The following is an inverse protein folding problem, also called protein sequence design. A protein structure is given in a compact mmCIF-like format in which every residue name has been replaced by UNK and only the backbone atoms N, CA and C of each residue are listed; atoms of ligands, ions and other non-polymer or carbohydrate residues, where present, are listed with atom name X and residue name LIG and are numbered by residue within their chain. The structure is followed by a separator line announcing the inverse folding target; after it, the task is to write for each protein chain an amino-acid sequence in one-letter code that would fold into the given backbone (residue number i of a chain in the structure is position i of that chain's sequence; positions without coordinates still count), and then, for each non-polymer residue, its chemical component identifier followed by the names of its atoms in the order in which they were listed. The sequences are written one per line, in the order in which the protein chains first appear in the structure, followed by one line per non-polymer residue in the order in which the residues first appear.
data_IF_695356341383
#
_entry.id   IF_695356341383
#
_cell.length_a   1.000
_cell.length_b   1.000
_cell.length_c   1.000
_cell.angle_alpha   90.00
_cell.angle_beta   90.00
_cell.angle_gamma   90.00
#
_symmetry.space_group_name_H-M   'P 1'
#
loop_
_entity.id
_entity.type
_entity.pdbx_description
1 polymer ?
#
# COMPACT_ATOMS: atom_id res chain seq x y z
N UNK A 1 25.84 -1.92 1.52
CA UNK A 1 24.27 -2.79 2.31
C UNK A 1 24.05 -2.39 0.39
N UNK A 2 23.51 -3.61 0.01
CA UNK A 2 22.91 -3.81 -1.77
C UNK A 2 21.54 -3.42 -1.23
N UNK A 3 21.54 -2.48 -1.25
CA UNK A 3 19.56 -1.85 -1.66
C UNK A 3 19.44 -0.74 -2.21
N UNK A 4 18.85 -1.26 -3.35
CA UNK A 4 17.90 -0.28 -4.27
C UNK A 4 17.04 0.91 -3.82
N UNK A 5 16.88 1.87 -4.55
CA UNK A 5 15.83 2.57 -4.13
C UNK A 5 14.02 2.35 -3.97
N UNK A 6 13.93 0.84 -4.25
CA UNK A 6 12.34 0.74 -3.85
C UNK A 6 12.55 -0.14 -3.29
N UNK A 7 13.86 -0.85 -2.43
CA UNK A 7 14.24 -1.44 -1.32
C UNK A 7 13.90 -0.40 0.27
N UNK A 8 15.40 0.50 0.03
CA UNK A 8 14.93 1.79 0.38
C UNK A 8 13.70 2.67 1.23
N UNK A 9 12.99 2.54 0.41
CA UNK A 9 11.18 2.98 0.39
C UNK A 9 10.69 1.76 1.13
N UNK A 10 10.89 1.00 0.50
CA UNK A 10 9.64 -0.54 1.41
C UNK A 10 10.15 -0.68 3.16
N UNK A 11 11.51 -0.25 3.54
CA UNK A 11 12.06 -0.30 4.57
C UNK A 11 11.65 0.91 5.05
N UNK A 12 11.86 2.26 4.89
CA UNK A 12 11.25 3.06 6.00
C UNK A 12 9.98 3.22 5.40
N UNK A 13 8.92 2.72 4.55
CA UNK A 13 7.46 2.32 4.55
C UNK A 13 7.31 1.30 5.91
N UNK A 14 7.80 0.40 6.71
CA UNK A 14 7.79 -0.40 7.56
C UNK A 14 8.20 -0.18 8.43
N UNK A 15 9.93 0.78 8.55
CA UNK A 15 10.00 1.34 10.20
C UNK A 15 9.08 1.90 10.35
N UNK A 16 8.43 3.01 9.45
CA UNK A 16 7.34 4.04 9.90
C UNK A 16 6.92 3.42 10.79
N UNK A 17 6.01 2.16 10.63
CA UNK A 17 4.93 1.07 10.97
C UNK A 17 5.21 1.16 12.53
N UNK A 18 6.52 0.48 13.10
CA UNK A 18 7.08 -0.10 14.02
C UNK A 18 7.57 1.20 14.59
N UNK A 19 7.62 2.72 13.91
CA UNK A 19 8.06 4.18 15.20
C UNK A 19 6.39 3.99 15.74
N UNK A 20 4.97 3.31 15.46
CA UNK A 20 4.07 3.88 16.65
C UNK A 20 3.24 2.82 17.18
N UNK A 21 2.16 2.82 17.91
CA UNK A 21 0.95 2.21 18.40
C UNK A 21 0.99 0.62 17.71
N UNK A 22 1.97 0.05 16.18
CA UNK A 22 1.45 -0.66 15.78
C UNK A 22 2.47 -1.65 16.11
N UNK A 23 3.96 -1.46 16.94
CA UNK A 23 5.03 -1.56 17.29
C UNK A 23 4.93 -2.87 18.70
N UNK A 24 4.18 -2.02 19.55
CA UNK A 24 3.41 -2.41 20.94
C UNK A 24 2.77 -3.63 20.42
N UNK A 25 1.55 -3.83 19.55
CA UNK A 25 0.91 -4.70 19.35
C UNK A 25 1.24 -5.69 18.88
N UNK A 26 2.02 -5.93 18.07
CA UNK A 26 3.34 -6.29 16.69
C UNK A 26 3.68 -7.40 18.28
N UNK A 27 4.79 -6.68 19.25
CA UNK A 27 5.59 -7.81 19.94
C UNK A 27 4.88 -8.16 21.28
N UNK A 28 3.90 -7.59 21.75
CA UNK A 28 3.04 -8.35 22.74
C UNK A 28 1.97 -9.44 22.05
N UNK A 29 1.41 -9.29 20.65
CA UNK A 29 0.12 -10.35 20.55
C UNK A 29 0.37 -10.67 18.96
N UNK A 30 0.28 -9.83 17.98
CA UNK A 30 0.31 -10.49 16.89
C UNK A 30 1.29 -11.24 15.87
N UNK A 31 2.83 -10.76 16.44
CA UNK A 31 3.92 -11.64 15.91
C UNK A 31 3.68 -13.55 16.54
N UNK A 32 3.41 -13.51 18.01
CA UNK A 32 2.78 -15.38 18.10
C UNK A 32 1.68 -15.46 17.18
N UNK A 33 0.94 -14.75 17.19
CA UNK A 33 -0.24 -14.94 16.53
C UNK A 33 -0.44 -15.61 15.05
N UNK A 34 0.51 -14.82 14.69
CA UNK A 34 0.97 -14.84 12.94
C UNK A 34 1.40 -16.10 12.96
N UNK A 35 2.69 -16.29 13.53
CA UNK A 35 3.89 -17.37 13.56
C UNK A 35 2.86 -18.57 14.00
N UNK A 36 2.03 -18.67 15.06
CA UNK A 36 1.49 -19.98 15.13
C UNK A 36 -0.01 -20.14 13.60
N UNK A 37 -0.15 -19.28 13.31
CA UNK A 37 -1.11 -19.34 12.05
C UNK A 37 -0.48 -19.79 10.79
N UNK A 38 1.13 -19.24 10.66
CA UNK A 38 1.81 -19.79 9.39
C UNK A 38 2.36 -21.34 9.98
N UNK A 39 1.71 -21.94 10.76
CA UNK A 39 2.77 -22.74 12.13
C UNK A 39 3.98 -22.86 12.12
N UNK A 40 4.60 -21.76 12.24
CA UNK A 40 6.12 -21.20 12.12
C UNK A 40 6.79 -21.77 11.16
N UNK A 41 6.32 -21.43 9.74
CA UNK A 41 6.75 -22.26 8.95
C UNK A 41 6.92 -20.91 7.54
N UNK A 42 7.83 -19.97 7.71
CA UNK A 42 8.12 -18.73 6.92
C UNK A 42 8.71 -19.39 5.80
N UNK A 43 7.69 -19.48 5.05
CA UNK A 43 7.92 -19.71 3.57
C UNK A 43 6.57 -18.66 2.66
N UNK A 44 6.89 -18.62 1.23
CA UNK A 44 5.99 -17.73 0.80
C UNK A 44 4.19 -18.25 0.28
N UNK A 45 3.83 -19.55 0.45
CA UNK A 45 2.98 -20.29 0.65
C UNK A 45 1.89 -19.85 1.85
N UNK A 46 2.79 -20.33 2.88
CA UNK A 46 1.89 -19.57 4.02
C UNK A 46 1.67 -18.04 4.16
N UNK A 47 2.82 -17.47 3.78
CA UNK A 47 2.52 -15.89 4.15
C UNK A 47 1.33 -15.39 3.14
N UNK A 48 1.56 -15.61 1.73
CA UNK A 48 0.60 -14.86 1.70
C UNK A 48 -0.76 -15.80 1.46
N UNK A 49 -1.24 -16.93 2.18
CA UNK A 49 -2.51 -17.66 2.51
C UNK A 49 -2.95 -16.40 3.61
N UNK A 50 -1.93 -16.17 4.73
CA UNK A 50 -2.34 -15.14 5.76
C UNK A 50 -3.23 -14.39 5.01
N UNK A 51 -3.61 -13.87 3.98
CA UNK A 51 -4.41 -12.90 3.59
C UNK A 51 -6.10 -13.30 3.61
N UNK A 52 -6.17 -14.77 3.80
CA UNK A 52 -7.52 -15.22 4.29
C UNK A 52 -7.78 -14.74 5.52
N UNK A 53 -7.05 -14.58 6.73
CA UNK A 53 -7.16 -14.72 7.95
C UNK A 53 -6.74 -13.81 9.18
N UNK A 54 -6.00 -12.65 7.98
CA UNK A 54 -5.91 -10.56 8.57
C UNK A 54 -6.84 -10.49 9.59
N UNK A 55 -8.13 -10.58 9.25
CA UNK A 55 -9.06 -10.26 10.13
C UNK A 55 -8.86 -10.99 11.36
N UNK A 56 -8.47 -11.86 11.48
CA UNK A 56 -8.56 -13.28 12.99
C UNK A 56 -7.53 -12.67 13.71
N UNK A 57 -6.20 -12.50 13.37
CA UNK A 57 -4.84 -11.88 13.45
C UNK A 57 -5.37 -10.26 14.13
N UNK A 58 -6.43 -9.37 13.61
CA UNK A 58 -6.38 -8.14 13.50
C UNK A 58 -7.32 -8.51 15.15
N UNK A 59 -8.56 -9.14 15.40
CA UNK A 59 -9.49 -9.27 15.99
C UNK A 59 -8.87 -10.00 17.17
N UNK A 60 -7.42 -10.67 17.34
CA UNK A 60 -6.76 -11.24 18.39
C UNK A 60 -7.17 -10.13 19.43
N UNK A 61 -6.57 -8.62 19.20
CA UNK A 61 -6.20 -8.32 20.52
C UNK A 61 -7.80 -6.85 20.72
N UNK A 62 -8.56 -7.73 20.47
CA UNK A 62 -9.45 -6.81 20.31
C UNK A 62 -11.20 -7.04 21.14
N UNK A 63 -10.53 -8.08 22.62
CA UNK A 63 -11.64 -8.23 23.33
C UNK A 63 -11.35 -7.21 24.66
N UNK A 64 -12.57 -6.48 24.92
CA UNK A 64 -13.12 -5.26 25.36
C UNK A 64 -13.02 -4.00 25.56
N UNK A 65 -13.42 -3.51 24.59
CA UNK A 65 -13.48 -2.24 23.81
C UNK A 65 -14.43 -1.48 24.53
N UNK A 66 -14.16 0.32 24.58
CA UNK A 66 -14.59 1.39 25.04
C UNK A 66 -14.74 1.96 23.73
N UNK A 67 -15.04 3.08 23.70
CA UNK A 67 -15.43 4.10 22.56
C UNK A 67 -14.22 4.82 22.11
N UNK A 68 -13.25 5.05 22.76
CA UNK A 68 -12.15 5.83 22.42
C UNK A 68 -10.86 5.00 21.68
N UNK A 69 -10.96 3.70 21.48
CA UNK A 69 -10.52 2.67 20.81
C UNK A 69 -10.64 2.34 19.37
N UNK A 70 -12.25 3.01 18.70
CA UNK A 70 -12.60 3.27 17.25
C UNK A 70 -11.20 3.65 16.33
N UNK A 71 -10.50 4.69 16.70
CA UNK A 71 -9.81 5.00 15.93
C UNK A 71 -8.39 4.53 15.86
N UNK A 72 -7.94 3.92 17.21
CA UNK A 72 -6.95 3.52 17.26
C UNK A 72 -6.87 2.16 16.10
N UNK A 73 -8.45 1.28 16.24
CA UNK A 73 -8.56 0.25 15.27
C UNK A 73 -7.91 0.46 14.25
N UNK A 74 -8.86 1.79 13.46
CA UNK A 74 -8.83 1.99 12.24
C UNK A 74 -7.06 2.14 11.76
N UNK A 75 -6.59 2.76 12.58
CA UNK A 75 -5.06 2.89 12.18
C UNK A 75 -4.05 1.51 12.63
N UNK A 76 -4.25 0.63 13.30
CA UNK A 76 -3.67 -0.51 13.32
C UNK A 76 -4.37 -1.60 12.29
N UNK A 77 -5.22 -1.23 12.02
CA UNK A 77 -5.90 -2.23 10.45
C UNK A 77 -5.01 -1.52 9.02
N UNK A 78 -4.91 -0.67 8.67
CA UNK A 78 -4.41 -0.20 7.70
C UNK A 78 -2.89 0.07 7.86
N UNK A 79 -2.38 -0.73 8.80
CA UNK A 79 -0.42 -0.53 9.57
C UNK A 79 -0.52 -2.07 9.22
N UNK A 80 -1.04 -3.05 9.95
CA UNK A 80 -1.02 -4.76 8.92
C UNK A 80 -1.76 -4.95 7.45
N UNK A 81 -2.87 -4.60 6.96
CA UNK A 81 -2.24 -4.17 5.66
C UNK A 81 -1.18 -3.98 4.84
N UNK A 82 -0.65 -2.37 5.55
CA UNK A 82 0.39 -2.17 4.82
C UNK A 82 1.95 -3.03 4.92
N UNK A 83 2.09 -3.84 5.98
CA UNK A 83 2.97 -4.82 6.71
C UNK A 83 2.79 -5.93 6.38
N UNK A 84 1.79 -6.29 5.54
CA UNK A 84 1.26 -7.72 5.20
C UNK A 84 1.36 -7.50 3.30
N UNK A 85 1.08 -6.46 2.81
CA UNK A 85 1.15 -6.30 1.28
C UNK A 85 2.74 -5.93 1.22
N UNK A 86 3.56 -5.16 1.93
CA UNK A 86 5.14 -5.49 1.73
C UNK A 86 5.70 -6.52 1.96
N UNK A 87 5.09 -7.30 2.88
CA UNK A 87 5.82 -8.53 3.26
C UNK A 87 5.66 -9.73 2.44
N UNK A 88 4.64 -9.18 0.67
CA UNK A 88 3.96 -10.09 0.42
C UNK A 88 5.41 -9.82 -1.09
N UNK A 89 5.12 -8.65 -1.67
CA UNK A 89 5.63 -8.09 -2.26
C UNK A 89 7.35 -7.87 -2.27
N UNK A 90 7.84 -8.11 -1.16
CA UNK A 90 9.62 -8.08 -1.11
C UNK A 90 10.11 -8.98 -2.35
N UNK A 91 11.22 -8.13 -3.21
CA UNK A 91 12.18 -8.41 -4.18
C UNK A 91 11.19 -8.33 -5.49
N UNK A 92 9.58 -7.39 -5.46
CA UNK A 92 8.79 -6.85 -6.58
C UNK A 92 9.30 -5.14 -6.78
N UNK A 93 8.60 -4.85 -7.91
CA UNK A 93 8.63 -3.68 -7.82
C UNK A 93 7.41 -2.42 -7.60
N UNK A 94 6.95 -3.26 -6.72
CA UNK A 94 5.95 -2.51 -5.74
C UNK A 94 6.01 -2.31 -4.38
N UNK A 95 6.17 -1.36 -3.89
CA UNK A 95 5.87 -0.75 -2.83
C UNK A 95 4.76 -0.35 -2.16
N UNK A 96 4.08 -0.86 -0.67
CA UNK A 96 2.84 0.40 -0.02
C UNK A 96 3.13 1.09 1.06
N UNK A 97 2.91 2.22 0.79
CA UNK A 97 3.61 3.11 1.88
C UNK A 97 1.79 4.09 2.52
N UNK A 98 2.03 4.59 3.16
CA UNK A 98 0.98 5.31 3.79
C UNK A 98 1.03 6.48 3.53
N UNK A 99 -0.16 7.48 3.57
CA UNK A 99 0.17 8.37 2.95
C UNK A 99 1.05 9.71 3.69
N UNK A 100 1.97 9.72 3.97
CA UNK A 100 2.70 10.56 4.44
C UNK A 100 3.97 11.23 4.00
N UNK A 101 4.04 12.60 4.06
CA UNK A 101 4.59 13.64 3.75
C UNK A 101 6.30 13.14 3.22
N UNK A 102 6.63 12.22 3.86
CA UNK A 102 8.30 11.75 3.85
C UNK A 102 8.30 10.66 3.03
N UNK A 103 7.48 9.78 2.98
CA UNK A 103 7.20 8.44 2.20
C UNK A 103 6.66 8.83 0.58
N UNK A 104 5.63 9.77 0.42
CA UNK A 104 5.14 10.18 -0.68
C UNK A 104 5.86 10.47 -2.04
N UNK A 105 6.12 10.39 -2.93
CA UNK A 105 7.28 11.42 -3.85
C UNK A 105 6.02 12.44 -4.19
N UNK A 106 6.90 13.86 -4.60
CA UNK A 106 5.54 14.93 -4.80
C UNK A 106 5.55 14.39 -6.08
N UNK A 107 5.63 14.57 -7.26
CA UNK A 107 4.97 13.85 -8.78
C UNK A 107 3.76 13.31 -8.37
N UNK A 108 3.79 12.08 -7.21
CA UNK A 108 2.56 11.10 -7.25
C UNK A 108 1.60 12.11 -6.60
N UNK A 109 2.16 12.74 -5.10
CA UNK A 109 1.46 13.74 -4.55
C UNK A 109 0.21 14.76 -5.17
N UNK A 110 0.99 15.44 -6.34
CA UNK A 110 0.23 16.25 -7.45
C UNK A 110 -0.66 15.38 -8.10
N UNK A 111 -0.38 13.95 -8.00
CA UNK A 111 -1.14 13.38 -9.02
C UNK A 111 -2.63 12.87 -8.44
N UNK A 112 -1.95 12.85 -7.26
CA UNK A 112 -3.17 12.27 -6.71
C UNK A 112 -4.36 13.06 -5.66
N UNK A 113 -3.70 14.26 -6.09
CA UNK A 113 -4.56 15.66 -5.36
C UNK A 113 -6.12 15.88 -5.61
N UNK A 114 -6.61 16.34 -4.88
CA UNK A 114 -7.61 16.78 -5.48
C UNK A 114 -8.11 18.20 -4.77
N UNK A 115 -8.76 18.90 -6.05
CA UNK A 115 -9.03 20.34 -5.59
C UNK A 115 -10.45 20.93 -5.27
N UNK A 116 -10.35 21.01 -4.52
CA UNK A 116 -12.08 21.82 -4.00
C UNK A 116 -12.12 23.51 -4.22
N UNK A 117 -12.39 23.50 -5.56
CA UNK A 117 -11.55 25.37 -5.93
C UNK A 117 -9.76 25.84 -5.21
N UNK A 118 -9.83 26.46 -4.21
CA UNK A 118 -8.98 26.92 -3.82
C UNK A 118 -8.16 26.03 -2.84
N UNK A 119 -9.10 25.30 -2.27
CA UNK A 119 -8.65 24.24 -1.12
C UNK A 119 -8.02 22.77 -1.37
N UNK A 120 -6.62 22.26 -1.45
CA UNK A 120 -6.41 21.42 -1.58
C UNK A 120 -6.40 20.16 -0.74
N UNK A 121 -7.67 19.13 -1.19
CA UNK A 121 -7.85 18.14 -0.28
C UNK A 121 -6.74 16.74 -0.12
N UNK A 122 -5.96 16.18 0.39
CA UNK A 122 -4.66 15.67 0.47
C UNK A 122 -5.26 14.36 1.68
N UNK A 123 -6.25 14.28 1.61
CA UNK A 123 -6.71 13.29 3.20
C UNK A 123 -7.26 12.45 2.96
N UNK A 124 -7.48 11.54 1.67
CA UNK A 124 -8.22 10.51 1.87
C UNK A 124 -7.25 8.97 2.03
N UNK A 125 -6.32 9.04 0.60
CA UNK A 125 -5.58 7.79 0.95
C UNK A 125 -5.11 6.64 1.91
N UNK A 126 -5.27 6.04 2.88
CA UNK A 126 -4.49 5.35 4.17
C UNK A 126 -3.74 5.29 3.23
N UNK A 127 -3.39 4.43 2.32
CA UNK A 127 -2.51 3.49 1.62
C UNK A 127 -2.08 3.63 0.51
N UNK A 128 -0.72 3.95 -0.34
CA UNK A 128 -0.56 4.04 -1.44
C UNK A 128 -0.04 3.10 -1.85
N UNK A 129 -0.41 1.98 -2.99
CA UNK A 129 0.78 1.01 -3.72
C UNK A 129 1.26 2.06 -4.82
N UNK A 130 2.57 1.67 -5.31
CA UNK A 130 3.60 2.47 -6.05
C UNK A 130 4.16 1.25 -6.98
N UNK A 131 3.81 0.99 -7.97
CA UNK A 131 4.48 -0.13 -8.85
C UNK A 131 5.51 0.71 -9.71
N UNK A 132 6.92 0.84 -9.65
CA UNK A 132 8.13 1.82 -10.61
C UNK A 132 8.26 1.01 -11.65
N UNK A 133 8.52 1.40 -12.81
CA UNK A 133 8.75 0.90 -14.12
C UNK A 133 10.00 -0.03 -13.67
N UNK A 134 10.27 -1.06 -14.74
CA UNK A 134 11.16 -1.92 -14.83
C UNK A 134 11.93 -1.00 -15.95
N UNK A 135 13.27 -0.67 -14.94
CA UNK A 135 14.53 0.04 -15.20
C UNK A 135 15.45 0.50 -14.46
N UNK A 136 16.36 -0.05 -14.90
CA UNK A 136 17.71 0.06 -14.19
C UNK A 136 18.03 1.27 -13.07
N UNK A 137 17.57 1.99 -12.96
CA UNK A 137 17.81 3.22 -12.35
C UNK A 137 16.84 3.14 -10.35
N UNK A 138 15.92 2.10 -11.02
CA UNK A 138 15.33 1.58 -9.84
C UNK A 138 15.94 0.73 -9.23
N UNK A 139 16.22 -0.39 -10.20
CA UNK A 139 17.06 -1.82 -9.38
C UNK A 139 18.29 -1.58 -9.23
N UNK A 140 18.98 -0.41 -9.53
CA UNK A 140 20.81 -0.78 -9.55
C UNK A 140 21.02 -0.39 -8.20
N UNK A 141 21.66 -0.77 -7.33
CA UNK A 141 22.27 -0.21 -6.47
C UNK A 141 22.36 1.31 -5.74
N UNK A 142 22.28 1.53 -4.78
CA UNK A 142 22.10 2.94 -4.48
C UNK A 142 23.92 3.87 -4.53
N UNK A 143 24.39 2.26 -4.57
CA UNK A 143 25.40 3.13 -4.23
C UNK A 143 26.23 3.54 -5.42
N UNK A 144 25.78 2.78 -6.56
CA UNK A 144 26.53 2.89 -8.19
C UNK A 144 25.45 3.97 -8.42
N UNK A 145 24.00 3.81 -7.99
CA UNK A 145 23.06 5.23 -8.78
C UNK A 145 24.04 6.53 -9.25
N UNK A 146 23.78 6.76 -10.91
CA UNK A 146 24.04 8.06 -11.77
C UNK A 146 22.97 8.56 -12.01
N UNK A 147 22.55 9.39 -11.04
CA UNK A 147 21.22 10.39 -11.65
C UNK A 147 21.81 11.57 -11.90
N UNK A 148 21.26 12.15 -13.16
CA UNK A 148 21.44 13.35 -13.40
C UNK A 148 20.33 14.47 -13.68
N UNK A 149 20.00 15.88 -13.08
CA UNK A 149 19.02 16.36 -13.17
C UNK A 149 19.10 16.96 -14.54
N UNK A 150 17.99 18.29 -14.82
CA UNK A 150 17.99 18.77 -16.20
C UNK A 150 19.15 20.13 -16.87
N UNK A 151 20.08 20.24 -15.48
CA UNK A 151 21.45 20.97 -15.76
C UNK A 151 22.54 19.91 -15.99
N UNK A 152 22.38 18.87 -15.59
CA UNK A 152 23.28 17.80 -16.23
C UNK A 152 24.32 17.30 -14.79
N UNK A 153 23.65 18.43 -13.62
CA UNK A 153 24.41 17.97 -12.55
C UNK A 153 24.05 16.81 -12.11
N UNK A 154 25.12 16.11 -11.03
CA UNK A 154 24.75 14.72 -10.56
C UNK A 154 24.14 14.94 -9.36
N UNK A 155 22.68 14.80 -9.20
CA UNK A 155 22.02 14.28 -7.63
C UNK A 155 22.62 13.29 -6.81
N UNK A 156 23.21 13.79 -5.68
CA UNK A 156 24.00 12.73 -4.57
C UNK A 156 23.23 12.05 -4.14
N UNK A 157 23.44 10.94 -4.21
CA UNK A 157 22.94 9.28 -3.58
C UNK A 157 23.31 10.00 -1.84
N UNK A 158 23.59 10.41 -1.51
CA UNK A 158 23.59 10.84 0.19
C UNK A 158 23.98 11.96 0.91
N UNK A 159 23.20 12.45 1.52
CA UNK A 159 23.30 14.46 2.11
C UNK A 159 22.88 13.87 3.71
N UNK A 160 24.55 14.28 4.25
CA UNK A 160 24.43 14.33 5.82
C UNK A 160 24.14 12.78 6.14
N UNK A 161 25.03 11.83 5.41
CA UNK A 161 25.36 10.68 5.87
C UNK A 161 23.93 9.86 5.62
N UNK A 162 22.74 10.22 5.17
CA UNK A 162 21.53 9.66 5.01
C UNK A 162 21.40 9.72 3.13
N UNK A 163 20.68 8.85 2.87
CA UNK A 163 19.93 8.12 1.22
C UNK A 163 19.64 9.46 1.11
N UNK A 164 19.64 10.14 -0.30
CA UNK A 164 18.74 10.81 -0.68
C UNK A 164 17.34 10.54 -1.10
N UNK A 165 16.54 9.75 -0.54
CA UNK A 165 16.08 9.12 -1.35
C UNK A 165 14.52 9.78 -1.45
N UNK A 166 14.34 10.90 -1.02
CA UNK A 166 13.43 11.65 -1.47
C UNK A 166 13.23 12.49 -3.07
N UNK A 167 14.89 12.78 -3.28
CA UNK A 167 15.46 13.75 -4.50
C UNK A 167 15.25 12.82 -5.36
N UNK A 168 15.70 11.33 -5.30
CA UNK A 168 16.37 10.84 -6.12
C UNK A 168 14.70 9.79 -6.91
N UNK A 169 14.10 9.92 -6.14
CA UNK A 169 12.73 9.27 -6.62
C UNK A 169 11.92 10.54 -7.10
N UNK A 170 11.72 11.97 -6.80
CA UNK A 170 10.96 12.47 -6.95
C UNK A 170 11.62 13.23 -8.45
N UNK A 171 13.19 12.83 -8.70
CA UNK A 171 13.53 13.33 -9.88
C UNK A 171 13.51 12.21 -10.90
N UNK A 172 13.51 10.70 -10.46
CA UNK A 172 13.09 9.10 -11.36
C UNK A 172 11.62 9.66 -11.81
N UNK A 173 10.93 9.80 -10.52
CA UNK A 173 9.18 9.46 -11.12
C UNK A 173 8.90 10.34 -11.64
N UNK A 174 9.18 12.34 -11.77
CA UNK A 174 9.02 12.89 -12.32
C UNK A 174 9.26 12.53 -14.17
N UNK A 175 10.39 12.24 -14.29
CA UNK A 175 11.02 11.59 -15.10
C UNK A 175 10.63 10.54 -16.67
N UNK A 176 9.63 9.33 -15.39
CA UNK A 176 9.13 8.03 -15.94
C UNK A 176 7.51 7.98 -15.33
N UNK A 177 6.96 9.36 -15.22
CA UNK A 177 5.74 9.61 -14.52
C UNK A 177 4.95 8.71 -15.27
N UNK A 178 4.93 8.77 -16.88
CA UNK A 178 3.95 7.62 -17.13
C UNK A 178 4.05 6.15 -17.49
N UNK A 179 5.16 5.73 -16.77
CA UNK A 179 5.28 4.16 -16.70
C UNK A 179 5.17 4.01 -15.19
N UNK A 180 4.85 4.53 -14.17
CA UNK A 180 4.12 4.14 -12.90
C UNK A 180 3.26 3.99 -12.84
N UNK A 181 2.44 2.65 -11.92
CA UNK A 181 1.22 2.89 -11.80
C UNK A 181 1.17 3.06 -9.86
N UNK A 182 -0.27 3.40 -9.93
CA UNK A 182 -0.64 3.69 -8.95
C UNK A 182 -1.95 3.06 -8.53
N UNK A 183 -1.73 2.21 -7.37
CA UNK A 183 -3.16 1.45 -6.56
C UNK A 183 -3.49 2.58 -5.45
N UNK A 184 -4.58 3.22 -5.08
CA UNK A 184 -5.05 4.04 -3.40
C UNK A 184 -5.72 2.95 -3.42
N UNK A 185 -5.31 2.71 -2.14
CA UNK A 185 -6.41 1.26 -0.89
C UNK A 185 -6.56 2.44 0.39
N UNK A 186 -7.86 2.26 0.63
CA UNK A 186 -9.04 2.84 1.67
C UNK A 186 -8.94 1.26 2.33
N UNK A 187 -8.45 1.80 3.91
CA UNK A 187 -8.50 0.96 5.07
C UNK A 187 -9.89 1.18 5.44
N UNK A 188 -10.62 0.38 5.87
CA UNK A 188 -12.08 0.86 7.26
C UNK A 188 -12.43 -0.80 7.65
N UNK A 189 -12.50 -0.26 9.44
CA UNK A 189 -12.57 -1.13 9.84
C UNK A 189 -14.29 -2.01 10.09
N UNK A 190 -15.08 -1.45 9.67
CA UNK A 190 -16.61 -1.28 9.01
C UNK A 190 -16.79 -1.56 7.46
N UNK A 191 -17.49 -1.75 7.28
CA UNK A 191 -18.61 -1.73 5.83
C UNK A 191 -19.72 -0.92 5.77
N UNK A 192 -20.27 -0.59 6.96
CA UNK A 192 -21.97 -0.54 6.81
C UNK A 192 -21.54 1.32 6.31
N UNK A 193 -21.31 2.25 7.08
CA UNK A 193 -21.38 3.34 7.12
C UNK A 193 -20.25 3.92 6.29
N UNK A 194 -18.98 3.17 6.05
CA UNK A 194 -17.40 3.49 5.58
C UNK A 194 -18.00 3.37 4.18
N UNK A 195 -18.84 2.90 3.49
CA UNK A 195 -18.48 1.81 1.86
C UNK A 195 -18.93 3.31 1.23
N UNK A 196 -19.40 4.37 1.46
CA UNK A 196 -20.06 5.42 0.47
C UNK A 196 -18.13 6.27 0.11
N UNK A 197 -17.65 6.40 1.22
CA UNK A 197 -16.70 6.83 1.05
C UNK A 197 -15.31 6.55 -0.09
N UNK A 198 -15.25 5.41 -0.13
CA UNK A 198 -14.47 4.71 -1.05
C UNK A 198 -15.22 4.56 -2.46
N UNK A 199 -16.59 5.00 -2.68
CA UNK A 199 -17.37 4.77 -3.75
C UNK A 199 -17.39 6.30 -4.11
N UNK A 200 -17.48 7.39 -3.39
CA UNK A 200 -17.27 8.63 -3.58
C UNK A 200 -16.08 8.83 -4.52
N UNK A 201 -14.89 8.18 -3.68
CA UNK A 201 -13.50 8.24 -4.43
C UNK A 201 -13.11 7.95 -5.60
N UNK A 202 -13.60 6.90 -5.99
CA UNK A 202 -13.47 5.92 -7.14
C UNK A 202 -14.28 6.48 -8.21
N UNK A 203 -15.43 6.89 -7.64
CA UNK A 203 -16.53 8.19 -8.62
C UNK A 203 -15.40 9.40 -8.93
N UNK A 204 -14.95 10.20 -7.84
CA UNK A 204 -13.86 11.31 -8.06
C UNK A 204 -12.95 11.01 -9.47
N UNK A 205 -11.97 9.91 -8.87
CA UNK A 205 -11.03 9.59 -9.66
C UNK A 205 -11.70 8.89 -10.72
N UNK A 206 -12.54 8.46 -11.28
CA UNK A 206 -12.68 8.23 -12.52
C UNK A 206 -13.62 9.23 -13.43
N UNK A 207 -13.77 10.15 -13.29
CA UNK A 207 -14.58 10.98 -13.68
C UNK A 207 -14.10 11.96 -14.56
N UNK A 208 -14.30 12.02 -15.75
CA UNK A 208 -13.64 12.41 -16.48
C UNK A 208 -12.84 14.44 -16.80
N UNK A 209 -14.27 14.92 -16.27
CA UNK A 209 -14.81 16.37 -15.57
C UNK A 209 -15.46 16.50 -15.06
N UNK A 210 -15.30 17.55 -14.00
CA UNK A 210 -16.69 17.94 -13.20
C UNK A 210 -17.06 19.50 -13.76
N UNK A 211 -18.34 19.69 -13.96
CA UNK A 211 -19.31 20.84 -13.90
C UNK A 211 -18.20 22.07 -12.87
N UNK A 212 -17.83 23.16 -13.76
CA UNK A 212 -17.72 24.25 -13.22
C UNK A 212 -16.20 24.16 -13.25
N UNK A 213 -15.53 23.29 -12.97
CA UNK A 213 -13.94 22.87 -13.01
C UNK A 213 -13.69 23.33 -11.48
N UNK A 214 -15.02 23.23 -10.69
CA UNK A 214 -14.60 23.65 -9.12
C UNK A 214 -14.25 22.57 -8.61
N UNK A 215 -13.98 21.34 -9.65
CA UNK A 215 -13.11 19.74 -8.43
C UNK A 215 -12.02 19.41 -9.91
N UNK A 216 -11.15 19.63 -8.71
CA UNK A 216 -9.87 19.34 -10.45
C UNK A 216 -8.60 18.15 -9.36
N UNK A 217 -8.65 16.90 -10.56
CA UNK A 217 -7.63 16.10 -9.89
C UNK A 217 -6.35 16.16 -10.72
N UNK A 218 -5.48 16.16 -9.88
CA UNK A 218 -3.95 16.59 -9.86
C UNK A 218 -3.74 18.08 -10.01
N UNK A 219 -2.49 18.22 -10.19
CA UNK A 219 -1.56 19.97 -9.86
C UNK A 219 -0.34 19.80 -10.57
N UNK A 220 -0.04 21.19 -10.47
CA UNK A 220 1.46 20.86 -11.42
C UNK A 220 2.09 20.48 -12.29
N UNK A 221 1.09 19.99 -13.18
CA UNK A 221 1.49 19.35 -14.36
C UNK A 221 0.92 17.68 -14.63
N UNK A 222 0.89 17.56 -12.92
CA UNK A 222 0.84 15.81 -12.73
C UNK A 222 -0.88 15.62 -13.08
N UNK A 223 -1.30 13.97 -13.51
CA UNK A 223 -2.65 13.91 -12.96
C UNK A 223 -2.28 12.71 -13.35
N UNK A 224 -3.30 11.76 -13.07
CA UNK A 224 -3.66 10.38 -12.52
C UNK A 224 -3.98 9.62 -14.01
N UNK A 225 -4.64 10.45 -15.43
CA UNK A 225 -4.98 9.78 -16.26
C UNK A 225 -3.61 9.70 -16.98
N UNK A 226 -1.92 10.07 -16.57
CA UNK A 226 -1.05 10.03 -17.26
C UNK A 226 -0.37 8.87 -16.69
N UNK A 227 -0.41 8.59 -15.56
CA UNK A 227 0.10 7.06 -15.24
C UNK A 227 -0.01 5.85 -15.99
N UNK A 228 0.86 4.90 -15.63
CA UNK A 228 0.28 3.71 -16.45
C UNK A 228 -0.55 2.91 -16.57
N UNK A 229 -1.46 3.00 -15.00
CA UNK A 229 -2.57 2.46 -14.70
C UNK A 229 -2.35 3.08 -13.24
N UNK A 230 -4.05 3.41 -12.82
CA UNK A 230 -4.56 3.99 -11.42
C UNK A 230 -5.56 3.48 -11.08
N UNK A 231 -5.83 2.67 -10.10
CA UNK A 231 -6.73 1.80 -9.19
C UNK A 231 -7.39 2.43 -7.80
N UNK A 232 -8.64 2.28 -7.56
CA UNK A 232 -8.76 2.64 -6.34
C UNK A 232 -9.57 1.41 -5.26
N UNK A 233 -9.12 1.43 -4.22
CA UNK A 233 -9.08 0.01 -3.47
C UNK A 233 -9.72 0.05 -2.58
N UNK A 234 -10.55 -0.79 -1.84
CA UNK A 234 -11.29 -0.94 -0.37
C UNK A 234 -10.95 -1.82 0.47
N UNK A 235 -10.27 -1.98 1.04
CA UNK A 235 -10.15 -3.13 1.96
C UNK A 235 -10.33 -2.98 3.53
N UNK A 236 -11.35 -3.99 3.89
CA UNK A 236 -12.18 -4.07 4.69
C UNK A 236 -11.91 -5.08 6.19
N UNK A 237 -11.85 -4.90 7.57
CA UNK A 237 -11.79 -5.81 8.09
C UNK A 237 -13.47 -6.09 8.59
N UNK A 238 -14.10 -7.27 8.52
CA UNK A 238 -15.65 -7.46 8.58
C UNK A 238 -15.74 -7.80 10.46
N UNK A 239 -15.35 -6.69 11.50
CA UNK A 239 -15.60 -6.79 12.63
C UNK A 239 -17.05 -6.65 13.38
N UNK A 240 -18.03 -6.27 12.50
CA UNK A 240 -19.25 -6.36 13.10
C UNK A 240 -19.62 -8.13 13.16
N UNK A 241 -20.81 -8.32 13.94
CA UNK A 241 -21.39 -9.74 13.61
C UNK A 241 -22.46 -9.53 13.00
N UNK A 242 -22.78 -8.70 11.63
CA UNK A 242 -23.43 -8.50 10.52
C UNK A 242 -22.54 -9.32 9.51
N UNK A 243 -23.30 -11.08 9.22
CA UNK A 243 -23.10 -11.34 8.04
C UNK A 243 -23.15 -10.22 6.28
N UNK A 244 -22.23 -10.35 5.99
CA UNK A 244 -22.44 -9.38 4.57
C UNK A 244 -22.98 -10.19 3.33
N UNK A 245 -23.91 -10.28 2.70
CA UNK A 245 -24.47 -10.55 1.67
C UNK A 245 -24.63 -10.21 0.25
N UNK A 246 -24.44 -10.60 -0.69
CA UNK A 246 -24.60 -9.73 -2.03
C UNK A 246 -25.34 -8.65 -2.26
N UNK A 247 -26.44 -8.91 -1.30
CA UNK A 247 -27.23 -8.00 -1.82
C UNK A 247 -27.66 -6.75 -0.68
N UNK A 248 -26.13 -6.64 0.05
CA UNK A 248 -26.28 -5.65 1.05
C UNK A 248 -25.32 -4.27 0.33
N UNK A 249 -26.44 -3.28 0.39
CA UNK A 249 -26.11 -1.96 -0.14
C UNK A 249 -24.15 -1.40 0.47
N UNK A 250 -23.92 -1.89 1.25
CA UNK A 250 -22.79 -1.65 1.54
C UNK A 250 -21.45 -2.56 0.76
N UNK A 251 -21.86 -3.55 0.33
CA UNK A 251 -21.20 -4.36 -1.00
C UNK A 251 -21.76 -3.92 -2.07
N UNK A 252 -22.68 -3.70 -2.41
CA UNK A 252 -23.22 -3.31 -3.48
C UNK A 252 -21.53 -1.76 -4.12
N UNK A 253 -22.08 -1.01 -3.27
CA UNK A 253 -21.34 0.18 -3.41
C UNK A 253 -19.61 0.17 -3.80
N UNK A 254 -19.18 -0.61 -2.93
CA UNK A 254 -17.88 -1.21 -3.08
C UNK A 254 -17.76 -2.32 -4.36
N UNK A 255 -18.67 -2.89 -4.69
CA UNK A 255 -18.05 -3.79 -5.77
C UNK A 255 -17.38 -3.55 -6.93
N UNK A 256 -18.11 -2.59 -7.81
CA UNK A 256 -17.81 -2.11 -9.17
C UNK A 256 -16.08 -0.67 -8.73
N UNK A 257 -15.37 -1.23 -7.32
CA UNK A 257 -13.88 0.09 -7.59
C UNK A 257 -12.99 -0.73 -8.69
N UNK A 258 -12.64 0.05 -9.23
CA UNK A 258 -11.32 -0.04 -10.02
C UNK A 258 -10.47 -0.85 -10.17
N UNK A 259 -10.26 -0.71 -8.80
CA UNK A 259 -8.98 -1.73 -7.93
C UNK A 259 -9.40 -2.75 -6.78
N UNK A 260 -10.90 -2.85 -6.83
CA UNK A 260 -11.70 -4.08 -6.52
C UNK A 260 -11.97 -3.82 -4.42
N UNK A 261 -12.79 -4.57 -4.15
CA UNK A 261 -13.23 -4.52 -2.78
C UNK A 261 -12.87 -5.60 -2.20
N UNK A 262 -11.90 -5.91 -1.25
CA UNK A 262 -11.13 -6.92 -0.33
C UNK A 262 -11.04 -6.97 1.09
N UNK A 263 -11.11 -7.94 1.59
CA UNK A 263 -11.05 -8.03 3.31
C UNK A 263 -9.71 -8.72 3.64
N UNK A 264 -10.00 -9.01 4.61
CA UNK A 264 -8.92 -10.21 5.49
C UNK A 264 -9.70 -11.57 5.91
N UNK A 265 -10.68 -11.48 5.24
CA UNK A 265 -10.88 -13.19 5.31
C UNK A 265 -11.31 -14.40 3.90
N UNK A 266 -10.92 -15.18 3.74
CA UNK A 266 -11.50 -15.70 2.49
C UNK A 266 -12.64 -15.86 1.85
N UNK A 267 -11.86 -15.38 0.20
CA UNK A 267 -13.01 -14.73 -0.75
C UNK A 267 -14.64 -15.13 -0.63
N UNK A 268 -15.41 -14.32 -0.60
CA UNK A 268 -17.00 -15.10 -0.88
C UNK A 268 -17.25 -14.33 -2.30
N UNK A 269 -17.73 -15.10 -2.82
CA UNK A 269 -18.61 -14.78 -3.92
C UNK A 269 -19.51 -13.39 -3.97
N UNK A 270 -18.97 -12.44 -5.23
CA UNK A 270 -20.54 -11.57 -5.22
C UNK A 270 -20.20 -10.42 -4.24
N UNK A 271 -19.18 -10.70 -2.92
CA UNK A 271 -19.25 -9.71 -1.71
C UNK A 271 -17.84 -9.20 -1.35
N UNK A 272 -17.02 -9.87 -1.34
CA UNK A 272 -15.74 -9.53 -1.55
C UNK A 272 -14.64 -10.45 -1.22
N UNK A 273 -13.83 -10.27 -2.10
CA UNK A 273 -12.12 -10.72 -2.42
C UNK A 273 -11.33 -11.00 -1.03
N UNK A 274 -10.48 -12.27 -1.06
CA UNK A 274 -9.37 -12.08 -0.26
C UNK A 274 -8.68 -11.26 -0.17
N UNK A 275 -7.88 -10.58 0.61
CA UNK A 275 -7.11 -9.57 0.39
C UNK A 275 -5.91 -10.12 -0.36
N UNK A 276 -5.02 -11.71 -0.72
CA UNK A 276 -4.03 -11.85 -0.97
C UNK A 276 -4.91 -11.96 -2.74
N UNK A 277 -5.71 -11.52 -3.31
CA UNK A 277 -6.52 -11.35 -4.71
C UNK A 277 -5.62 -10.19 -4.84
N UNK A 278 -5.95 -9.11 -4.44
CA UNK A 278 -5.09 -8.42 -4.99
C UNK A 278 -3.79 -8.06 -5.85
N UNK A 279 -2.80 -8.77 -5.40
CA UNK A 279 -1.36 -9.13 -5.90
C UNK A 279 -1.86 -9.60 -7.72
N UNK A 280 -2.49 -10.74 -7.59
CA UNK A 280 -2.94 -10.72 -9.24
C UNK A 280 -3.74 -9.37 -9.67
N UNK A 281 -4.93 -9.05 -9.07
CA UNK A 281 -5.59 -7.92 -10.00
C UNK A 281 -4.76 -6.78 -10.01
N UNK A 282 -4.23 -6.45 -9.14
CA UNK A 282 -3.57 -4.88 -8.82
C UNK A 282 -2.15 -4.85 -9.10
N UNK A 283 -0.89 -6.03 -8.60
CA UNK A 283 0.20 -5.84 -8.96
C UNK A 283 0.92 -6.46 -10.09
N UNK A 284 0.18 -7.67 -10.87
CA UNK A 284 1.03 -8.48 -11.66
C UNK A 284 1.95 -7.77 -12.76
N UNK A 285 1.79 -6.63 -13.02
CA UNK A 285 2.77 -6.06 -14.05
C UNK A 285 4.03 -5.57 -13.12
N UNK A 286 4.03 -5.64 -11.80
CA UNK A 286 5.31 -5.13 -11.13
C UNK A 286 6.10 -6.86 -10.37
N UNK A 287 5.30 -8.08 -10.53
CA UNK A 287 6.37 -9.18 -10.44
C UNK A 287 6.98 -9.72 -12.06
N UNK A 288 7.84 -10.08 -11.47
CA UNK A 288 9.18 -10.71 -12.25
C UNK A 288 8.61 -11.94 -13.12
N UNK A 289 9.38 -12.51 -14.13
CA UNK A 289 8.54 -13.74 -15.17
C UNK A 289 8.56 -14.76 -14.12
N UNK A 290 8.56 -14.54 -12.94
CA UNK A 290 8.12 -15.79 -11.94
C UNK A 290 7.19 -15.42 -11.06
N UNK A 291 6.79 -16.54 -11.13
CA UNK A 291 5.38 -16.44 -9.76
C UNK A 291 5.61 -16.04 -8.37
N UNK A 292 4.55 -14.91 -7.61
CA UNK A 292 4.61 -13.89 -6.90
C UNK A 292 4.96 -15.36 -5.41
N UNK A 293 4.81 -16.14 -5.53
CA UNK A 293 4.74 -17.52 -4.22
C UNK A 293 5.92 -17.78 -4.56
N UNK A 294 6.90 -18.19 -5.80
CA UNK A 294 8.06 -18.39 -5.64
C UNK A 294 9.09 -17.83 -5.56
N UNK A 295 8.41 -16.65 -5.99
CA UNK A 295 9.70 -15.16 -5.81
C UNK A 295 9.92 -14.78 -3.92
N UNK A 296 8.44 -15.14 -3.60
CA UNK A 296 8.39 -15.17 -2.30
C UNK A 296 9.53 -15.52 -1.30
N UNK A 297 9.20 -16.92 -1.49
CA UNK A 297 9.79 -17.99 -1.02
C UNK A 297 11.54 -17.92 -1.20
N UNK A 298 12.16 -17.34 -2.56
CA UNK A 298 13.28 -16.96 -2.52
C UNK A 298 13.79 -15.64 -1.59
N UNK A 299 12.84 -14.54 -1.93
CA UNK A 299 13.61 -13.53 -0.82
C UNK A 299 13.00 -13.40 0.78
N UNK A 300 11.98 -14.70 1.04
CA UNK A 300 12.36 -15.04 2.63
C UNK A 300 13.64 -15.59 3.35
N UNK A 301 14.59 -16.33 2.30
CA UNK A 301 15.93 -16.91 2.76
C UNK A 301 16.28 -15.65 3.39
N UNK A 302 16.15 -14.27 2.76
CA UNK A 302 17.01 -13.06 3.85
C UNK A 302 16.74 -12.44 4.16
N UNK A 303 15.08 -12.94 5.22
CA UNK A 303 14.40 -12.18 6.13
C UNK A 303 15.12 -11.70 6.65
N UNK A 304 15.94 -12.71 8.00
CA UNK A 304 16.81 -11.78 9.28
C UNK A 304 17.36 -10.82 8.67
N UNK A 305 18.33 -10.72 7.66
CA UNK A 305 19.22 -10.44 7.17
C UNK A 305 18.97 -8.75 6.09
N UNK A 306 18.59 -8.94 5.28
CA UNK A 306 18.08 -7.56 4.37
C UNK A 306 16.99 -7.27 4.84
N UNK A 307 15.56 -7.78 5.29
CA UNK A 307 14.38 -7.85 5.61
C UNK A 307 14.33 -7.53 7.12
N UNK A 308 15.19 -7.50 7.80
CA UNK A 308 14.78 -7.78 9.19
C UNK A 308 14.11 -6.71 9.71
N UNK A 309 13.69 -6.06 9.24
CA UNK A 309 12.83 -4.89 9.39
C UNK A 309 11.18 -5.16 9.82
N UNK A 310 10.77 -6.13 9.10
CA UNK A 310 9.94 -6.98 9.02
C UNK A 310 9.31 -7.44 10.40
N UNK A 311 10.37 -7.67 11.56
CA UNK A 311 10.42 -7.68 12.91
C UNK A 311 9.56 -9.34 12.76
N UNK A 312 10.19 -10.52 11.88
CA UNK A 312 9.65 -11.71 12.00
C UNK A 312 10.63 -12.31 12.54
N UNK A 313 11.85 -12.07 12.57
CA UNK A 313 12.68 -13.37 13.31
C UNK A 313 12.91 -13.29 14.67
#
# INVERSE_FOLDING_TARGET
MNSNLIEELRKCAIEELFSTSFSAVWEESWRDTFMKKIENKVNGKNIFNMGDSLSELFQSTSKGRNQSSVSGGGYKWECLVCWYLNLCLIGTRTVVIKQKKNLVPKPLKEAIAVYYGNFRSDTEADLIAISFPNDESYLTNIDELLIRDCSGELIPNYVKNKINRSELLDFLIDRDFEKVSINIIQCKTNWNDNAQIPMLWDMIYSADSFVSNRIQIGGNGFSIKNLADFKYSFVTVPTNKEEYTPTKTAVQRVRNLSGGNFWGRESLNDTASSIKEIFNRNFKSSQSSTRLITNLDLELEKINTVYDYFKLG
#
